data_IF_315037915572
#
_entry.id   IF_315037915572
#
_cell.length_a   1.000
_cell.length_b   1.000
_cell.length_c   1.000
_cell.angle_alpha   90.00
_cell.angle_beta   90.00
_cell.angle_gamma   90.00
#
_symmetry.space_group_name_H-M   'P 1'
#
loop_
_entity.id
_entity.type
_entity.pdbx_description
1 polymer ?
#
# COMPACT_ATOMS: atom_id res chain seq x y z
N UNK A 1 -8.48 -9.09 5.45
CA UNK A 1 -7.24 -9.85 5.88
C UNK A 1 -5.82 -9.00 4.76
N UNK A 2 -5.52 -8.74 3.68
CA UNK A 2 -4.65 -8.00 3.07
C UNK A 2 -4.23 -6.92 4.15
N UNK A 3 -5.02 -5.87 4.68
CA UNK A 3 -5.03 -4.78 5.41
C UNK A 3 -4.70 -4.87 6.67
N UNK A 4 -5.27 -6.23 7.18
CA UNK A 4 -4.61 -6.71 8.51
C UNK A 4 -2.61 -6.79 8.72
N UNK A 5 -2.87 -7.72 7.53
CA UNK A 5 -0.85 -7.69 7.26
C UNK A 5 -0.27 -6.52 7.01
N UNK A 6 -1.04 -5.83 5.93
CA UNK A 6 -0.29 -4.31 5.86
C UNK A 6 -0.26 -3.70 7.09
N UNK A 7 -0.47 -3.75 8.17
CA UNK A 7 -0.72 -2.33 9.40
C UNK A 7 -0.09 -3.53 10.44
N UNK A 8 -0.35 -4.76 10.54
CA UNK A 8 0.70 -5.27 11.64
C UNK A 8 1.59 -5.95 11.38
N UNK A 9 1.84 -6.02 10.37
CA UNK A 9 3.00 -6.79 9.52
C UNK A 9 4.23 -5.86 8.65
N UNK A 10 3.74 -5.40 7.41
CA UNK A 10 4.32 -4.98 6.49
C UNK A 10 4.69 -3.09 7.05
N UNK A 11 3.76 -2.47 7.70
CA UNK A 11 3.84 -1.05 8.00
C UNK A 11 4.71 -1.12 9.08
N UNK A 12 4.66 -2.05 9.67
CA UNK A 12 5.54 -2.46 11.30
C UNK A 12 6.88 -2.82 10.99
N UNK A 13 7.05 -3.68 10.04
CA UNK A 13 8.29 -4.00 9.50
C UNK A 13 9.43 -2.70 8.70
N UNK A 14 8.84 -2.47 8.10
CA UNK A 14 9.36 -1.07 7.58
C UNK A 14 9.27 0.06 8.86
N UNK A 15 8.51 0.32 9.65
CA UNK A 15 9.31 1.39 10.69
C UNK A 15 9.91 0.88 11.78
N UNK A 16 10.00 -0.32 11.95
CA UNK A 16 11.24 -0.82 12.51
C UNK A 16 12.62 -0.93 12.06
N UNK A 17 12.90 -0.93 10.70
CA UNK A 17 13.64 -1.05 9.27
C UNK A 17 14.48 0.37 9.78
N UNK A 18 13.58 1.13 9.19
CA UNK A 18 14.01 2.84 9.11
C UNK A 18 13.93 3.37 9.99
N UNK A 19 13.18 3.08 11.52
CA UNK A 19 13.34 4.03 13.00
C UNK A 19 12.32 5.21 12.41
N UNK A 20 11.06 4.91 11.82
CA UNK A 20 10.68 6.14 11.93
C UNK A 20 9.31 5.69 11.23
N UNK A 21 8.60 6.08 12.11
CA UNK A 21 6.56 5.74 11.66
C UNK A 21 6.73 5.76 10.52
N UNK A 22 6.40 5.22 9.67
CA UNK A 22 5.43 4.76 8.29
C UNK A 22 4.34 4.13 8.35
N UNK A 23 2.74 4.94 8.21
CA UNK A 23 1.75 5.15 8.36
C UNK A 23 1.03 4.59 6.96
N UNK A 24 0.98 4.94 5.91
CA UNK A 24 0.52 4.94 4.46
C UNK A 24 1.25 4.06 3.62
N UNK A 25 0.15 3.86 2.66
CA UNK A 25 0.91 2.64 1.75
C UNK A 25 0.90 3.28 0.32
N UNK A 26 1.77 3.74 -0.43
CA UNK A 26 1.79 3.85 -1.26
C UNK A 26 0.82 2.61 -2.86
N UNK A 27 0.09 2.44 -3.58
CA UNK A 27 -0.81 1.78 -4.36
C UNK A 27 -1.05 1.91 -5.64
N UNK A 28 -0.44 0.68 -5.91
CA UNK A 28 -0.91 0.88 -7.67
C UNK A 28 -1.89 -0.51 -8.11
N UNK A 29 -2.76 0.11 -9.10
CA UNK A 29 -3.54 -1.01 -9.57
C UNK A 29 -3.71 -0.85 -11.13
N UNK A 30 -3.31 -2.03 -11.52
CA UNK A 30 -3.18 -2.64 -12.94
C UNK A 30 -4.34 -2.94 -13.69
N UNK A 31 -4.96 -2.44 -14.46
CA UNK A 31 -5.91 -2.72 -14.99
C UNK A 31 -6.05 -3.64 -16.42
N UNK A 32 -4.63 -3.77 -16.62
CA UNK A 32 -4.47 -4.49 -17.69
C UNK A 32 -5.45 -5.61 -18.11
N UNK A 33 -5.96 -6.04 -18.88
CA UNK A 33 -6.76 -6.88 -19.22
C UNK A 33 -8.31 -6.94 -18.58
N UNK A 34 -8.55 -5.72 -17.84
CA UNK A 34 -9.62 -5.74 -17.17
C UNK A 34 -11.23 -5.62 -18.23
N UNK A 35 -11.84 -6.75 -18.20
CA UNK A 35 -12.91 -7.04 -18.66
C UNK A 35 -14.26 -6.29 -18.38
N UNK A 36 -15.13 -6.11 -18.89
CA UNK A 36 -16.74 -5.65 -18.58
C UNK A 36 -17.02 -6.30 -18.35
N UNK A 37 -16.90 -7.95 -18.60
CA UNK A 37 -17.40 -8.85 -18.20
C UNK A 37 -17.63 -9.02 -16.41
N UNK A 38 -16.56 -8.67 -16.53
CA UNK A 38 -16.61 -8.21 -14.51
C UNK A 38 -17.46 -7.14 -13.89
N UNK A 39 -17.77 -5.94 -14.96
CA UNK A 39 -18.84 -5.46 -14.33
C UNK A 39 -20.64 -5.77 -14.28
N UNK A 40 -20.55 -6.79 -13.22
CA UNK A 40 -22.22 -7.36 -12.97
C UNK A 40 -22.16 -6.73 -11.52
N UNK A 41 -23.75 -7.05 -11.15
CA UNK A 41 -24.34 -6.38 -9.77
C UNK A 41 -23.25 -7.12 -8.86
N UNK A 42 -23.41 -8.37 -8.84
CA UNK A 42 -22.91 -8.47 -8.25
C UNK A 42 -21.20 -8.82 -7.55
N UNK A 43 -20.41 -7.78 -8.43
CA UNK A 43 -19.24 -7.64 -7.95
C UNK A 43 -19.46 -6.03 -7.96
N UNK A 44 -20.10 -5.07 -7.89
CA UNK A 44 -20.32 -3.66 -8.20
C UNK A 44 -21.28 -3.71 -6.31
N UNK A 45 -21.78 -4.76 -5.84
CA UNK A 45 -21.82 -4.59 -4.65
C UNK A 45 -20.67 -5.02 -3.40
N UNK A 46 -20.11 -5.84 -4.40
CA UNK A 46 -19.04 -6.11 -3.42
C UNK A 46 -17.99 -5.24 -3.30
N UNK A 47 -17.72 -4.66 -4.69
CA UNK A 47 -16.44 -3.28 -4.41
C UNK A 47 -16.95 -2.30 -3.34
N UNK A 48 -18.76 -1.96 -3.52
CA UNK A 48 -18.99 -0.87 -2.72
C UNK A 48 -18.82 -1.32 -1.27
N UNK A 49 -19.02 -2.55 -0.46
CA UNK A 49 -18.92 -3.30 1.08
C UNK A 49 -17.17 -3.33 1.13
N UNK A 50 -16.29 -3.41 -0.04
CA UNK A 50 -15.22 -3.03 0.29
C UNK A 50 -14.78 -1.97 0.12
N UNK A 51 -14.73 -1.02 0.18
CA UNK A 51 -14.65 0.70 -0.35
C UNK A 51 -15.14 0.88 1.27
N UNK A 52 -16.53 0.70 1.83
CA UNK A 52 -17.01 1.19 3.33
C UNK A 52 -16.20 0.61 4.30
N UNK A 53 -15.85 -0.61 4.08
CA UNK A 53 -14.90 -1.52 5.27
C UNK A 53 -13.56 -0.67 5.56
N UNK A 54 -13.24 -0.53 4.08
CA UNK A 54 -11.70 0.48 4.13
C UNK A 54 -11.80 2.05 4.43
N UNK A 55 -13.32 2.19 4.76
CA UNK A 55 -13.02 4.00 4.78
C UNK A 55 -13.77 3.55 6.67
N UNK A 56 -14.43 2.62 6.66
CA UNK A 56 -14.58 2.52 8.41
C UNK A 56 -13.51 1.87 9.34
N UNK A 57 -12.84 0.68 9.11
CA UNK A 57 -11.79 0.44 9.49
C UNK A 57 -10.64 0.33 9.76
N UNK A 58 -9.57 1.18 8.25
CA UNK A 58 -8.86 1.76 7.69
C UNK A 58 -8.29 3.04 7.50
N UNK A 59 -9.02 3.84 7.99
CA UNK A 59 -8.57 4.70 7.71
C UNK A 59 -6.93 5.40 7.94
N UNK A 60 -6.78 6.92 6.73
CA UNK A 60 -5.30 7.25 6.81
C UNK A 60 -4.44 6.14 6.19
N UNK A 61 -4.69 4.91 6.08
CA UNK A 61 -3.55 3.73 5.62
C UNK A 61 -3.54 4.51 3.89
N UNK A 62 -4.08 4.83 3.45
CA UNK A 62 -3.84 4.46 1.66
C UNK A 62 -3.12 6.19 1.95
N UNK A 63 -1.84 6.71 1.10
CA UNK A 63 -1.07 7.68 1.23
C UNK A 63 -1.24 8.06 -0.18
N UNK A 64 -1.51 7.70 -1.13
CA UNK A 64 -1.63 7.55 -2.79
C UNK A 64 -2.20 6.33 -3.33
N UNK A 65 -2.71 6.28 -4.45
CA UNK A 65 -3.50 5.32 -4.77
C UNK A 65 -2.98 5.80 -6.92
N UNK A 66 -2.46 5.12 -7.63
CA UNK A 66 -2.04 5.04 -8.99
C UNK A 66 -3.23 3.91 -9.84
N UNK A 67 -3.94 3.84 -10.44
CA UNK A 67 -5.35 3.54 -11.29
C UNK A 67 -4.52 3.56 -12.76
N UNK A 68 -3.73 2.39 -13.05
CA UNK A 68 -3.75 2.50 -14.62
C UNK A 68 -3.99 1.18 -15.76
N UNK A 69 -3.37 1.72 -17.11
CA UNK A 69 -3.97 0.32 -17.86
C UNK A 69 -5.12 0.51 -18.23
N UNK A 70 -6.49 1.07 -17.73
CA UNK A 70 -7.45 1.23 -17.62
C UNK A 70 -7.69 1.33 -19.35
N UNK A 71 -8.75 0.28 -19.53
CA UNK A 71 -9.52 0.65 -21.04
C UNK A 71 -10.31 1.53 -21.12
N UNK A 72 -10.17 2.48 -22.16
CA UNK A 72 -11.03 3.44 -22.58
C UNK A 72 -12.71 3.55 -21.50
N UNK A 73 -13.23 2.20 -21.54
CA UNK A 73 -14.53 2.05 -20.94
C UNK A 73 -14.31 2.52 -19.38
N UNK A 74 -13.15 2.07 -19.30
CA UNK A 74 -12.73 2.46 -17.50
C UNK A 74 -13.42 3.77 -17.42
N UNK A 75 -12.80 4.89 -18.04
CA UNK A 75 -13.24 6.27 -17.88
C UNK A 75 -14.53 6.60 -17.13
N UNK A 76 -15.99 5.56 -18.04
CA UNK A 76 -17.47 5.44 -17.85
C UNK A 76 -17.51 4.94 -16.30
N UNK A 77 -16.95 3.95 -15.68
CA UNK A 77 -16.97 3.23 -14.63
C UNK A 77 -16.55 3.86 -13.58
N UNK A 78 -15.71 4.61 -13.82
CA UNK A 78 -14.52 5.60 -12.81
C UNK A 78 -15.89 6.99 -12.34
N UNK A 79 -15.94 7.15 -13.43
CA UNK A 79 -17.13 8.44 -13.12
C UNK A 79 -18.11 7.73 -11.75
N UNK A 80 -18.78 6.72 -12.30
CA UNK A 80 -19.69 5.90 -11.12
C UNK A 80 -19.16 5.75 -9.91
N UNK A 81 -18.01 5.08 -9.93
CA UNK A 81 -16.89 4.73 -8.66
C UNK A 81 -16.31 6.01 -8.02
N UNK A 82 -16.33 6.83 -8.70
CA UNK A 82 -15.66 8.18 -7.62
C UNK A 82 -16.87 8.51 -6.72
N UNK A 83 -18.09 8.47 -6.88
CA UNK A 83 -19.58 9.03 -6.58
C UNK A 83 -19.39 8.19 -5.09
N UNK A 84 -18.85 7.12 -4.75
CA UNK A 84 -18.76 6.53 -3.85
C UNK A 84 -17.78 6.44 -2.60
N UNK A 85 -16.66 7.39 -3.24
CA UNK A 85 -15.43 7.34 -2.31
C UNK A 85 -15.59 8.97 -2.29
N UNK A 86 -15.33 9.12 -0.78
CA UNK A 86 -15.49 10.71 -0.13
C UNK A 86 -14.57 11.66 -0.56
N UNK A 87 -14.41 12.48 -0.52
CA UNK A 87 -13.45 13.65 -1.16
C UNK A 87 -12.35 14.21 -0.92
N UNK A 88 -12.06 13.24 0.29
CA UNK A 88 -10.23 13.24 0.69
C UNK A 88 -9.50 12.30 0.09
N UNK A 89 -10.26 11.35 0.59
CA UNK A 89 -10.07 9.55 -0.46
C UNK A 89 -9.95 9.95 -2.22
N UNK A 90 -10.68 10.38 -2.90
CA UNK A 90 -10.28 10.42 -3.88
C UNK A 90 -9.54 11.62 -4.06
N UNK A 91 -9.03 12.62 -3.58
CA UNK A 91 -7.90 13.47 -3.99
C UNK A 91 -6.36 12.67 -4.39
N UNK A 92 -6.55 11.33 -3.20
CA UNK A 92 -5.56 10.70 -3.25
C UNK A 92 -5.52 9.55 -4.50
N UNK A 93 -6.29 9.56 -5.23
CA UNK A 93 -6.21 8.82 -6.28
C UNK A 93 -6.18 8.97 -7.79
N UNK A 94 -5.33 8.70 -8.55
CA UNK A 94 -5.18 9.11 -9.70
C UNK A 94 -5.35 8.20 -10.76
N UNK A 95 -5.83 8.24 -11.76
CA UNK A 95 -6.41 7.15 -13.25
C UNK A 95 -5.33 7.79 -14.54
N UNK A 96 -4.69 6.86 -14.72
CA UNK A 96 -3.58 7.29 -15.83
C UNK A 96 -3.93 6.12 -16.91
N UNK A 97 -3.93 6.39 -18.12
CA UNK A 97 -3.67 5.50 -18.87
C UNK A 97 -2.21 5.04 -19.13
N UNK A 98 -0.76 5.43 -19.50
CA UNK A 98 0.63 5.12 -19.00
C UNK A 98 0.67 5.46 -17.55
N UNK A 99 1.43 4.93 -16.78
CA UNK A 99 2.13 4.74 -15.36
C UNK A 99 3.13 5.59 -15.24
N UNK A 100 3.79 5.23 -16.13
CA UNK A 100 5.42 5.54 -16.03
C UNK A 100 5.46 6.78 -15.39
N UNK A 101 5.14 7.64 -16.05
CA UNK A 101 5.24 9.74 -15.74
C UNK A 101 4.99 9.97 -14.51
N UNK A 102 3.55 9.10 -14.29
CA UNK A 102 3.34 9.63 -12.77
C UNK A 102 4.23 8.67 -11.63
N UNK A 103 4.48 7.16 -11.85
CA UNK A 103 4.98 6.48 -11.19
C UNK A 103 6.83 6.99 -10.66
N UNK A 104 7.13 7.64 -11.76
CA UNK A 104 8.57 8.02 -11.32
C UNK A 104 9.08 9.60 -10.74
N UNK A 105 7.70 9.99 -10.90
CA UNK A 105 7.89 11.31 -9.55
C UNK A 105 7.75 10.61 -8.18
N UNK A 106 7.30 9.14 -7.33
CA UNK A 106 7.15 8.60 -6.45
C UNK A 106 8.15 7.34 -6.29
N UNK A 107 8.54 6.85 -7.27
CA UNK A 107 9.19 5.60 -7.22
C UNK A 107 10.81 6.18 -8.31
N UNK A 108 11.69 5.62 -7.98
CA UNK A 108 12.99 5.49 -8.50
C UNK A 108 13.04 4.28 -9.64
N UNK A 109 13.12 4.62 -11.05
CA UNK A 109 13.08 3.96 -11.87
C UNK A 109 14.20 2.50 -12.03
N UNK A 110 15.25 2.46 -10.80
CA UNK A 110 15.45 1.09 -10.78
C UNK A 110 14.86 0.08 -9.61
N UNK A 111 14.06 0.80 -9.04
CA UNK A 111 13.10 0.14 -8.11
C UNK A 111 11.83 -0.31 -9.08
N UNK A 112 11.41 0.52 -10.08
CA UNK A 112 9.90 0.19 -10.60
C UNK A 112 9.93 -0.91 -11.71
N UNK A 113 9.18 -1.64 -11.84
CA UNK A 113 9.27 -2.87 -12.52
C UNK A 113 9.10 -2.35 -13.99
N UNK A 114 9.53 -3.40 -14.74
CA UNK A 114 10.01 -2.95 -16.57
C UNK A 114 8.91 -2.74 -16.99
N UNK A 115 7.52 -3.93 -16.31
CA UNK A 115 6.25 -3.46 -16.96
C UNK A 115 5.23 -2.69 -16.69
N UNK A 116 6.12 -1.56 -15.65
CA UNK A 116 4.94 -0.63 -15.39
C UNK A 116 6.12 0.65 -15.91
N UNK A 117 7.09 0.18 -17.04
CA UNK A 117 8.34 1.39 -17.53
C UNK A 117 9.44 1.96 -16.98
N UNK A 118 9.54 1.01 -15.47
CA UNK A 118 10.66 0.71 -15.07
C UNK A 118 12.12 0.22 -15.13
N UNK A 119 13.25 -0.35 -14.92
CA UNK A 119 14.00 -0.91 -15.55
C UNK A 119 14.20 -1.96 -13.91
N UNK A 120 13.23 -2.58 -12.70
CA UNK A 120 13.39 -3.32 -12.14
C UNK A 120 12.46 -4.68 -12.92
N UNK A 121 13.38 -5.98 -13.31
CA UNK A 121 13.13 -7.41 -13.75
C UNK A 121 12.74 -8.14 -12.59
N UNK A 122 12.87 -7.78 -11.06
CA UNK A 122 12.39 -8.62 -10.18
C UNK A 122 11.27 -9.17 -10.55
N UNK A 123 10.81 -10.22 -10.26
CA UNK A 123 9.28 -10.70 -10.37
C UNK A 123 8.44 -10.85 -9.18
N UNK A 124 7.21 -9.78 -9.58
CA UNK A 124 6.55 -9.33 -8.31
C UNK A 124 5.58 -10.25 -7.55
N UNK A 125 5.76 -12.03 -8.38
CA UNK A 125 5.55 -13.21 -7.51
C UNK A 125 6.31 -13.37 -6.00
N UNK A 126 7.33 -13.19 -6.18
CA UNK A 126 8.21 -13.55 -5.11
C UNK A 126 8.13 -12.07 -4.28
N UNK A 127 8.04 -12.62 -2.86
CA UNK A 127 7.51 -11.80 -1.91
C UNK A 127 8.96 -10.88 -1.25
N UNK A 128 9.37 -9.95 -2.18
CA UNK A 128 10.63 -9.18 -2.21
C UNK A 128 9.77 -7.89 -0.90
N UNK A 129 10.54 -7.58 0.01
CA UNK A 129 10.88 -6.60 0.93
C UNK A 129 11.42 -6.96 2.41
N UNK A 130 11.64 -5.41 2.82
CA UNK A 130 12.23 -5.14 4.40
C UNK A 130 11.86 -6.62 5.38
N UNK A 131 10.62 -6.84 5.15
CA UNK A 131 9.76 -7.55 6.03
C UNK A 131 10.27 -9.22 5.92
N UNK A 132 10.64 -9.04 5.25
CA UNK A 132 11.56 -10.83 5.00
C UNK A 132 12.53 -11.03 6.04
N UNK A 133 13.10 -9.85 6.42
CA UNK A 133 13.93 -10.22 7.72
C UNK A 133 13.09 -10.40 8.80
N UNK A 134 12.17 -10.11 9.09
CA UNK A 134 10.97 -10.18 10.41
C UNK A 134 10.27 -11.49 10.38
N UNK A 135 9.52 -11.70 11.24
CA UNK A 135 8.77 -13.00 11.65
C UNK A 135 7.31 -12.33 12.28
N UNK A 136 5.99 -12.59 11.95
CA UNK A 136 5.09 -12.31 12.75
C UNK A 136 5.06 -12.95 13.89
N UNK A 137 4.99 -12.55 15.24
CA UNK A 137 4.99 -13.48 16.73
C UNK A 137 3.42 -12.98 16.61
N UNK A 138 2.62 -14.55 16.31
CA UNK A 138 1.43 -15.04 16.51
C UNK A 138 1.00 -15.16 17.88
N UNK A 139 0.23 -14.67 18.77
CA UNK A 139 -0.35 -15.26 20.08
C UNK A 139 -1.57 -16.24 19.97
N UNK A 140 -1.22 -16.90 20.64
CA UNK A 140 -2.40 -17.92 21.39
C UNK A 140 -3.52 -17.03 21.97
N UNK A 141 -3.39 -16.01 22.81
CA UNK A 141 -4.06 -15.09 23.37
C UNK A 141 -4.64 -14.29 22.90
N UNK A 142 -6.13 -14.32 22.46
CA UNK A 142 -6.78 -13.25 22.21
C UNK A 142 -6.05 -11.87 21.88
N UNK A 143 -5.98 -11.71 23.26
CA UNK A 143 -5.70 -10.18 23.86
C UNK A 143 -4.05 -10.08 23.75
N UNK A 144 -3.18 -10.82 23.52
CA UNK A 144 -1.85 -10.40 22.98
C UNK A 144 -1.65 -9.62 21.71
N UNK A 145 -0.80 -8.34 22.25
CA UNK A 145 -0.59 -7.47 21.35
C UNK A 145 -0.05 -8.75 20.09
N UNK A 146 0.07 -8.62 19.03
CA UNK A 146 0.58 -9.12 17.69
C UNK A 146 1.83 -7.93 17.35
N UNK A 147 2.79 -8.81 17.59
CA UNK A 147 3.79 -8.06 16.91
C UNK A 147 4.78 -8.63 15.52
N UNK A 148 6.00 -8.16 15.45
CA UNK A 148 7.28 -8.89 14.72
C UNK A 148 8.22 -9.13 15.39
N UNK A 149 9.11 -9.57 15.17
CA UNK A 149 10.63 -9.87 15.60
C UNK A 149 11.44 -10.28 14.60
N UNK A 150 12.97 -9.59 14.62
CA UNK A 150 13.59 -10.31 13.34
C UNK A 150 13.91 -11.28 13.32
N UNK A 151 14.35 -12.28 12.86
CA UNK A 151 14.80 -13.29 12.60
C UNK A 151 16.38 -13.42 13.15
N UNK A 152 17.30 -12.83 13.11
CA UNK A 152 18.64 -13.29 13.20
C UNK A 152 18.65 -11.92 14.61
N UNK A 153 17.95 -11.62 15.51
CA UNK A 153 17.83 -11.28 16.60
C UNK A 153 18.26 -11.69 17.57
N UNK A 154 19.16 -12.29 18.57
CA UNK A 154 19.56 -12.87 19.12
C UNK A 154 18.58 -12.60 20.34
N UNK A 155 18.43 -11.66 20.94
CA UNK A 155 17.27 -11.11 21.93
C UNK A 155 15.92 -11.39 21.65
N UNK A 156 15.75 -11.79 20.68
CA UNK A 156 14.31 -12.36 19.68
C UNK A 156 13.21 -11.15 20.91
N UNK A 157 14.02 -9.51 20.37
CA UNK A 157 13.18 -8.40 21.01
C UNK A 157 11.82 -8.40 19.73
N UNK A 158 10.50 -7.79 20.71
CA UNK A 158 9.40 -8.20 20.04
C UNK A 158 8.75 -6.58 19.64
N UNK A 159 8.83 -6.20 18.41
CA UNK A 159 8.37 -4.84 18.16
C UNK A 159 7.21 -5.08 17.71
N UNK A 160 6.32 -3.92 17.74
CA UNK A 160 4.94 -4.10 18.04
C UNK A 160 4.59 -2.84 17.10
N UNK A 161 3.20 -3.04 16.68
CA UNK A 161 2.54 -1.84 15.72
C UNK A 161 2.08 -0.42 16.65
N UNK A 162 2.30 -0.38 18.24
CA UNK A 162 2.04 0.50 19.47
C UNK A 162 3.59 1.32 19.41
N UNK A 163 4.90 0.77 19.17
CA UNK A 163 6.30 0.89 19.04
C UNK A 163 6.36 1.73 17.80
N UNK A 164 5.75 1.05 16.81
CA UNK A 164 5.76 1.82 15.49
C UNK A 164 5.28 3.33 15.59
N UNK A 165 4.24 3.13 16.28
CA UNK A 165 3.56 4.65 16.28
C UNK A 165 3.91 5.98 17.41
N UNK A 166 5.00 5.11 18.14
CA UNK A 166 5.88 6.00 19.35
C UNK A 166 7.23 6.52 18.47
N UNK A 167 7.18 6.03 16.96
CA UNK A 167 8.46 6.82 16.21
C UNK A 167 8.43 8.41 16.04
N UNK A 168 9.47 8.86 15.68
CA UNK A 168 9.42 10.30 15.32
C UNK A 168 8.72 9.84 13.43
N UNK A 169 7.44 11.00 13.73
CA UNK A 169 7.05 11.09 11.87
C UNK A 169 7.53 12.21 11.71
N UNK A 170 8.82 12.16 10.51
CA UNK A 170 8.87 13.45 9.85
C UNK A 170 8.48 14.01 8.92
N UNK A 171 6.92 13.46 8.87
CA UNK A 171 6.43 14.17 8.13
C UNK A 171 4.71 15.19 8.42
N UNK A 172 5.09 15.64 9.57
CA UNK A 172 3.86 16.42 10.02
C UNK A 172 3.98 17.81 9.76
N UNK A 173 5.45 18.13 9.69
CA UNK A 173 5.39 19.49 9.57
C UNK A 173 5.63 19.74 8.02
N UNK A 174 4.39 20.13 7.10
CA UNK A 174 4.15 20.25 5.43
C UNK A 174 4.31 19.12 4.52
N UNK A 175 3.06 18.79 4.78
CA UNK A 175 2.71 17.68 3.31
C UNK A 175 2.40 18.71 2.46
N UNK A 176 3.05 19.46 1.95
CA UNK A 176 3.49 19.43 0.51
C UNK A 176 4.20 18.36 0.14
N UNK A 177 3.62 17.29 -1.03
CA UNK A 177 4.05 16.10 -1.22
C UNK A 177 5.98 16.37 -2.14
N UNK A 178 6.59 16.66 -1.18
CA UNK A 178 7.85 17.30 -0.97
C UNK A 178 8.77 15.75 -1.33
N UNK A 179 8.33 14.86 -2.46
CA UNK A 179 9.45 13.66 -3.04
C UNK A 179 10.51 12.94 -1.90
N UNK A 180 10.33 12.49 -1.30
CA UNK A 180 11.38 11.82 -0.65
C UNK A 180 10.91 10.40 -1.88
N UNK A 181 11.49 10.00 -2.36
CA UNK A 181 11.34 8.99 -2.96
C UNK A 181 11.91 7.74 -2.23
N UNK A 182 10.34 7.51 -1.64
CA UNK A 182 10.36 5.87 -0.65
C UNK A 182 11.13 4.93 -1.26
N UNK A 183 11.92 4.59 -0.25
CA UNK A 183 13.00 3.83 -0.41
C UNK A 183 12.37 2.45 -0.58
N UNK A 184 12.15 1.78 -2.00
CA UNK A 184 12.07 0.53 -2.42
C UNK A 184 12.93 -0.12 -1.93
N UNK A 185 13.19 -1.39 -0.86
CA UNK A 185 14.63 -1.73 -0.68
C UNK A 185 14.89 -2.49 -1.95
N UNK A 186 15.67 -2.00 -2.39
CA UNK A 186 16.62 -3.48 -3.27
C UNK A 186 17.59 -4.12 -2.36
N UNK A 187 17.51 -4.67 -2.55
CA UNK A 187 18.71 -6.03 -1.24
C UNK A 187 19.18 -6.87 -2.48
#
# INVERSE_FOLDING_TARGET
MIYERCVKFFITACSALYDRQILQLFSIIDLTGFSMALWQKKTIRLLKQCLKVNSDYYPEIMGKMVICNGPAVFTGLWSIIKGWIDEKTRKKIVVVGNPTKILSEYIDMDNLPTFMGGKNEQVLTDNHGPWNEYELVDSSDPDAIVGIKRKDDPLGRIFTPHDACMLENPCIEGMGISGTKGAMVTS
#
